data_IF_673123034542
#
_entry.id   IF_673123034542
#
_cell.length_a   1.000
_cell.length_b   1.000
_cell.length_c   1.000
_cell.angle_alpha   90.00
_cell.angle_beta   90.00
_cell.angle_gamma   90.00
#
_symmetry.space_group_name_H-M   'P 1'
#
loop_
_entity.id
_entity.type
_entity.pdbx_description
1 polymer ?
#
# COMPACT_ATOMS: atom_id res chain seq x y z
N UNK A 1 5.51 -13.02 -0.29
CA UNK A 1 4.44 -13.91 -1.07
C UNK A 1 3.55 -12.97 -1.13
N UNK A 2 3.28 -12.73 -2.45
CA UNK A 2 2.18 -11.77 -2.45
C UNK A 2 0.59 -12.68 -3.36
N UNK A 3 -0.67 -11.88 -3.03
CA UNK A 3 -1.93 -12.16 -3.54
C UNK A 3 -2.85 -11.15 -3.86
N UNK A 4 -3.65 -11.18 -4.99
CA UNK A 4 -4.42 -10.54 -5.22
C UNK A 4 -6.02 -11.04 -5.29
N UNK A 5 -6.75 -10.33 -4.21
CA UNK A 5 -8.27 -11.07 -4.92
C UNK A 5 -9.26 -9.51 -5.09
N UNK A 6 -9.60 -10.21 -6.05
CA UNK A 6 -11.10 -9.18 -7.11
C UNK A 6 -12.03 -8.86 -6.06
N UNK A 7 -12.46 -7.54 -6.47
CA UNK A 7 -14.12 -7.13 -5.12
C UNK A 7 -14.81 -6.56 -6.64
N UNK A 8 -16.30 -6.05 -5.86
CA UNK A 8 -17.17 -5.61 -7.03
C UNK A 8 -16.78 -4.15 -7.49
N UNK A 9 -15.48 -3.84 -6.62
CA UNK A 9 -15.33 -1.85 -6.67
C UNK A 9 -13.81 -2.26 -6.99
N UNK A 10 -12.87 -3.36 -6.65
CA UNK A 10 -11.45 -3.00 -7.18
C UNK A 10 -10.60 -4.70 -6.87
N UNK A 11 -9.77 -4.11 -6.14
CA UNK A 11 -8.95 -5.31 -5.45
C UNK A 11 -8.61 -5.62 -4.18
N UNK A 12 -7.94 -6.27 -3.83
CA UNK A 12 -7.21 -6.43 -2.66
C UNK A 12 -5.71 -7.21 -2.77
N UNK A 13 -4.83 -6.33 -2.56
CA UNK A 13 -3.66 -6.96 -2.52
C UNK A 13 -3.32 -7.48 -0.88
N UNK A 14 -2.81 -8.64 -1.32
CA UNK A 14 -2.16 -8.85 0.62
C UNK A 14 -0.58 -8.91 0.12
N UNK A 15 0.33 -8.93 1.13
CA UNK A 15 1.64 -8.77 0.94
C UNK A 15 1.77 -9.81 2.78
N UNK A 16 2.53 -10.69 2.22
CA UNK A 16 2.77 -11.44 3.81
C UNK A 16 4.18 -11.44 4.11
N UNK A 17 5.09 -10.71 3.14
CA UNK A 17 6.37 -10.40 3.74
C UNK A 17 6.39 -9.13 3.50
N UNK A 18 6.89 -7.99 4.55
CA UNK A 18 7.51 -6.78 4.13
C UNK A 18 9.03 -6.65 3.75
N UNK A 19 9.30 -6.15 3.11
CA UNK A 19 11.13 -5.94 2.64
C UNK A 19 11.34 -5.00 3.37
N UNK A 20 10.62 -3.98 4.37
CA UNK A 20 11.37 -3.36 5.04
C UNK A 20 10.97 -3.60 6.45
N UNK A 21 10.80 -5.18 7.01
CA UNK A 21 10.15 -5.43 8.40
C UNK A 21 11.46 -4.94 9.57
N UNK A 22 12.22 -4.69 9.52
CA UNK A 22 12.95 -5.01 10.42
C UNK A 22 12.87 -3.18 10.84
N UNK A 23 13.06 -2.12 9.43
CA UNK A 23 12.84 -0.97 9.70
C UNK A 23 11.55 -0.47 9.92
N UNK A 24 10.87 -1.05 9.41
CA UNK A 24 9.33 -0.61 9.58
C UNK A 24 9.03 -0.59 11.41
N UNK A 25 9.48 -1.45 12.32
CA UNK A 25 9.29 -1.38 13.85
C UNK A 25 10.00 -0.43 14.29
N UNK A 26 10.88 0.11 13.53
CA UNK A 26 11.62 1.13 13.93
C UNK A 26 10.68 2.97 13.94
N UNK A 27 10.17 2.62 12.68
CA UNK A 27 10.12 3.49 11.64
C UNK A 27 8.72 3.43 10.87
N UNK A 28 7.53 3.45 11.37
CA UNK A 28 6.02 3.22 10.83
C UNK A 28 5.61 3.81 10.11
N UNK A 29 6.35 5.12 9.33
CA UNK A 29 6.39 6.25 8.70
C UNK A 29 6.47 5.11 7.48
N UNK A 30 7.44 4.10 7.52
CA UNK A 30 7.97 2.99 6.25
C UNK A 30 6.46 2.49 5.39
N UNK A 31 5.24 2.17 6.42
CA UNK A 31 4.51 2.02 5.90
C UNK A 31 3.33 2.47 5.11
N UNK A 32 3.64 3.77 5.63
CA UNK A 32 2.84 4.81 5.13
C UNK A 32 3.24 5.12 3.73
N UNK A 33 4.46 5.72 3.48
CA UNK A 33 5.38 5.93 2.56
C UNK A 33 5.31 4.63 1.71
N UNK A 34 5.36 3.19 1.70
CA UNK A 34 4.51 2.11 0.76
C UNK A 34 3.34 1.94 0.58
N UNK A 35 2.13 2.31 1.89
CA UNK A 35 0.61 2.63 1.04
C UNK A 35 0.99 3.79 0.20
N UNK A 36 1.64 4.79 -0.12
CA UNK A 36 1.35 6.88 -0.66
C UNK A 36 2.68 5.81 -1.90
N UNK A 37 2.99 5.12 -2.16
CA UNK A 37 3.99 4.87 -3.39
C UNK A 37 2.86 3.51 -4.24
N UNK A 38 2.24 2.90 -3.78
CA UNK A 38 1.04 2.03 -4.03
C UNK A 38 0.01 3.11 -4.50
N UNK A 39 0.00 3.78 -4.02
CA UNK A 39 -1.60 4.48 -4.48
C UNK A 39 -1.15 5.43 -5.70
N UNK A 40 0.19 5.75 -5.80
CA UNK A 40 0.82 6.80 -7.25
C UNK A 40 0.77 5.84 -8.38
N UNK A 41 1.90 4.78 -8.18
CA UNK A 41 1.91 3.92 -9.22
C UNK A 41 0.65 3.08 -9.58
N UNK A 42 -0.66 2.74 -8.93
CA UNK A 42 -1.78 1.86 -9.19
C UNK A 42 -2.88 3.33 -9.58
N UNK A 43 -2.27 4.00 -9.63
CA UNK A 43 -3.49 5.60 -10.00
C UNK A 43 -4.33 5.34 -9.18
N UNK A 44 -4.39 4.48 -8.15
CA UNK A 44 -5.48 4.25 -7.65
C UNK A 44 -5.89 5.05 -5.83
N UNK A 45 -7.19 4.47 -5.23
CA UNK A 45 -6.77 5.00 -3.77
C UNK A 45 -6.52 3.76 -3.01
N UNK A 46 -5.53 3.79 -2.00
CA UNK A 46 -4.97 2.72 -1.86
C UNK A 46 -5.15 3.12 -0.20
N UNK A 47 -5.93 1.90 0.60
CA UNK A 47 -6.15 2.14 2.27
C UNK A 47 -5.43 0.61 2.70
N UNK A 48 -4.40 0.93 3.54
CA UNK A 48 -3.89 -0.12 4.36
C UNK A 48 -4.81 -0.84 5.46
N UNK A 49 -5.27 -1.92 5.41
CA UNK A 49 -6.18 -2.07 6.00
C UNK A 49 -6.07 -3.16 7.31
N UNK A 50 -4.74 -3.87 6.93
CA UNK A 50 -3.87 -5.06 7.91
C UNK A 50 -2.87 -4.35 7.65
N UNK A 51 -2.09 -4.54 8.62
CA UNK A 51 -0.34 -4.43 8.89
C UNK A 51 0.12 -5.56 10.09
N UNK A 52 1.37 -5.92 9.33
CA UNK A 52 2.25 -6.63 10.16
C UNK A 52 2.84 -6.00 11.59
N UNK A 53 2.94 -4.66 11.21
CA UNK A 53 3.33 -3.90 12.46
C UNK A 53 2.15 -4.07 13.51
N UNK A 54 0.84 -4.77 13.26
CA UNK A 54 0.01 -4.46 14.58
C UNK A 54 -0.24 -5.85 14.53
N UNK A 55 0.72 -6.66 14.43
CA UNK A 55 0.48 -8.35 14.65
C UNK A 55 -0.48 -9.34 14.05
N UNK A 56 -0.53 -8.96 12.41
CA UNK A 56 -1.20 -9.05 11.43
C UNK A 56 -0.54 -10.16 11.08
N UNK A 57 -0.84 -11.41 10.07
CA UNK A 57 -0.62 -11.83 9.06
C UNK A 57 0.18 -11.63 7.90
N UNK A 58 -0.05 -10.41 7.58
CA UNK A 58 0.48 -9.82 5.82
C UNK A 58 0.07 -8.15 6.25
N UNK A 59 0.35 -7.60 5.49
CA UNK A 59 -0.15 -5.96 4.91
C UNK A 59 -0.84 -6.17 3.59
N UNK A 60 -2.42 -5.91 4.12
CA UNK A 60 -3.03 -5.96 3.07
C UNK A 60 -3.90 -4.50 2.39
N UNK A 61 -3.72 -4.46 1.46
CA UNK A 61 -4.04 -2.93 0.71
C UNK A 61 -5.51 -2.92 -0.07
N UNK A 62 -5.92 -2.16 0.26
CA UNK A 62 -7.80 -2.25 -0.57
C UNK A 62 -6.97 -1.36 -1.32
N UNK A 63 -7.44 -1.68 -2.77
CA UNK A 63 -7.24 -0.81 -3.44
C UNK A 63 -8.85 -0.22 -4.78
N UNK A 64 -8.75 0.91 -4.62
CA UNK A 64 -10.10 0.81 -5.24
C UNK A 64 -10.15 2.13 -6.26
N UNK A 65 -10.49 2.21 -7.67
CA UNK A 65 -10.56 3.23 -8.53
C UNK A 65 -10.04 4.49 -8.52
N UNK A 66 -9.54 5.38 -8.47
CA UNK A 66 -9.68 6.68 -8.42
C UNK A 66 -10.30 7.25 -9.46
N UNK A 67 -11.13 8.13 -8.97
CA UNK A 67 -11.82 9.22 -9.67
C UNK A 67 -10.77 10.82 -10.11
N UNK A 68 -10.19 11.18 -8.92
CA UNK A 68 -9.23 11.99 -9.46
C UNK A 68 -7.71 11.73 -10.26
N UNK A 69 -6.97 13.05 -11.10
CA UNK A 69 -6.13 12.90 -11.55
C UNK A 69 -5.06 12.54 -10.13
N UNK A 70 -3.80 11.68 -10.15
CA UNK A 70 -2.86 11.92 -9.67
C UNK A 70 -2.02 12.68 -9.90
N UNK A 71 -1.86 13.62 -8.55
CA UNK A 71 -0.53 14.60 -8.37
C UNK A 71 0.60 13.95 -8.61
N UNK A 72 1.28 13.80 -9.57
CA UNK A 72 2.78 13.46 -9.70
C UNK A 72 3.66 14.70 -9.30
N UNK A 73 4.64 14.53 -7.85
CA UNK A 73 5.48 15.36 -8.20
C UNK A 73 6.61 15.40 -8.42
N UNK A 74 6.40 15.85 -9.64
CA UNK A 74 7.45 15.83 -10.60
C UNK A 74 8.67 16.99 -9.68
N UNK A 75 10.20 16.67 -9.19
CA UNK A 75 11.20 16.99 -8.83
C UNK A 75 11.64 17.48 -10.20
N UNK A 76 11.74 18.85 -10.26
CA UNK A 76 12.21 19.60 -11.50
C UNK A 76 13.28 20.34 -10.47
N UNK A 77 14.38 19.79 -11.13
CA UNK A 77 15.97 20.09 -10.90
C UNK A 77 15.96 20.81 -11.93
#
# INVERSE_FOLDING_TARGET
MTDLQVTDSGYILKEYNCPYHELAQEHREICDMEQTMMAQVLAADVELTQCMMDGHRGCYFNVLARTAPVQLHTQSS
#
